data_IF_231560271418
#
_entry.id   IF_231560271418
#
_cell.length_a   1.000
_cell.length_b   1.000
_cell.length_c   1.000
_cell.angle_alpha   90.00
_cell.angle_beta   90.00
_cell.angle_gamma   90.00
#
_symmetry.space_group_name_H-M   'P 1'
#
loop_
_entity.id
_entity.type
_entity.pdbx_description
1 polymer ?
#
# COMPACT_ATOMS: atom_id res chain seq x y z
N UNK A 1 2.76 -15.83 -14.18
CA UNK A 1 2.19 -15.08 -13.32
C UNK A 1 0.71 -16.44 -12.57
N UNK A 2 0.53 -15.92 -11.79
CA UNK A 2 -0.95 -17.12 -10.99
C UNK A 2 -1.83 -16.16 -11.34
N UNK A 3 -2.73 -16.65 -11.49
CA UNK A 3 -4.33 -15.73 -11.35
C UNK A 3 -5.31 -16.89 -10.61
N UNK A 4 -5.89 -16.01 -9.55
CA UNK A 4 -7.44 -17.20 -8.99
C UNK A 4 -8.41 -16.12 -9.30
N UNK A 5 -9.18 -16.43 -9.41
CA UNK A 5 -10.73 -16.52 -9.62
C UNK A 5 -11.58 -16.78 -7.86
N UNK A 6 -12.15 -15.72 -7.36
CA UNK A 6 -13.73 -16.26 -6.18
C UNK A 6 -14.59 -16.79 -6.71
N UNK A 7 -15.24 -17.35 -5.96
CA UNK A 7 -16.75 -17.36 -6.20
C UNK A 7 -17.06 -16.25 -5.79
N UNK A 8 -18.53 -16.45 -6.97
CA UNK A 8 -19.28 -15.19 -6.34
C UNK A 8 -20.04 -14.82 -4.92
N UNK A 9 -20.08 -15.45 -4.17
CA UNK A 9 -20.50 -14.83 -2.55
C UNK A 9 -19.46 -14.75 -1.60
N UNK A 10 -18.02 -14.90 -2.17
CA UNK A 10 -16.51 -14.80 -1.95
C UNK A 10 -16.86 -13.26 -2.02
N UNK A 11 -17.03 -13.13 -3.56
CA UNK A 11 -17.11 -11.69 -3.76
C UNK A 11 -18.02 -10.79 -3.66
N UNK A 12 -19.05 -10.98 -3.06
CA UNK A 12 -20.06 -10.44 -2.87
C UNK A 12 -19.77 -9.53 -1.55
N UNK A 13 -19.17 -10.82 -0.48
CA UNK A 13 -19.00 -10.09 1.28
C UNK A 13 -17.45 -9.21 1.18
N UNK A 14 -17.03 -9.42 0.42
CA UNK A 14 -15.73 -8.84 0.14
C UNK A 14 -16.20 -7.48 -0.94
N UNK A 15 -17.08 -7.00 -1.31
CA UNK A 15 -17.61 -6.30 -1.96
C UNK A 15 -18.49 -5.02 -1.35
N UNK A 16 -18.75 -5.84 -0.10
CA UNK A 16 -19.46 -4.84 0.93
C UNK A 16 -18.80 -4.98 2.19
N UNK A 17 -17.28 -5.16 2.35
CA UNK A 17 -16.64 -5.07 3.39
C UNK A 17 -16.30 -3.27 3.39
N UNK A 18 -16.13 -2.70 4.52
CA UNK A 18 -16.31 -1.53 4.55
C UNK A 18 -14.59 -1.05 5.53
N UNK A 19 -13.79 -2.36 5.87
CA UNK A 19 -12.93 -2.38 6.24
C UNK A 19 -11.54 -3.21 5.72
N UNK A 20 -10.24 -3.90 6.05
CA UNK A 20 -9.70 -4.53 6.08
C UNK A 20 -10.30 -5.95 6.41
N UNK A 21 -10.09 -6.49 5.32
CA UNK A 21 -10.43 -8.59 5.67
C UNK A 21 -9.41 -9.32 5.62
N UNK A 22 -9.29 -10.09 6.43
CA UNK A 22 -8.24 -11.32 6.89
C UNK A 22 -8.60 -12.56 5.59
N UNK A 23 -7.98 -13.07 4.87
CA UNK A 23 -8.11 -14.45 3.97
C UNK A 23 -7.56 -15.18 5.11
N UNK A 24 -8.08 -16.44 5.26
CA UNK A 24 -8.00 -17.22 6.02
C UNK A 24 -8.16 -18.55 5.63
N UNK A 25 -7.11 -19.55 5.59
CA UNK A 25 -7.38 -20.94 5.64
C UNK A 25 -8.15 -22.02 6.43
N UNK A 26 -8.78 -23.05 5.83
CA UNK A 26 -10.00 -23.71 6.81
C UNK A 26 -9.21 -23.92 8.22
N UNK A 27 -7.97 -23.93 8.63
CA UNK A 27 -7.31 -23.90 9.69
C UNK A 27 -7.49 -22.38 10.76
N UNK A 28 -7.79 -21.51 10.04
CA UNK A 28 -8.03 -19.92 10.48
C UNK A 28 -6.47 -19.38 10.64
N UNK A 29 -5.20 -20.00 9.87
CA UNK A 29 -3.88 -18.86 9.50
C UNK A 29 -4.46 -17.97 8.52
N UNK A 30 -3.93 -16.80 8.43
CA UNK A 30 -4.05 -15.73 7.26
C UNK A 30 -3.29 -16.46 6.36
N UNK A 31 -3.87 -16.06 5.14
CA UNK A 31 -2.97 -16.63 3.94
C UNK A 31 -2.88 -14.84 3.37
N UNK A 32 -3.68 -14.23 3.02
CA UNK A 32 -3.23 -12.59 2.81
C UNK A 32 -4.81 -11.87 3.51
N UNK A 33 -4.41 -10.70 2.67
CA UNK A 33 -5.73 -9.25 2.71
C UNK A 33 -5.99 -8.94 1.71
N UNK A 34 -7.62 -8.49 2.26
CA UNK A 34 -8.23 -7.72 1.25
C UNK A 34 -8.22 -6.49 1.52
N UNK A 35 -8.21 -5.26 1.03
CA UNK A 35 -8.32 -3.78 1.06
C UNK A 35 -9.41 -3.42 0.47
N UNK A 36 -10.65 -2.91 0.95
CA UNK A 36 -11.58 -2.65 -0.29
C UNK A 36 -11.61 -1.25 -1.10
N UNK A 37 -11.97 -0.61 -1.90
CA UNK A 37 -11.50 0.22 -2.64
C UNK A 37 -11.82 1.80 -2.03
N UNK A 38 -13.14 1.52 -0.69
CA UNK A 38 -13.76 2.20 -0.19
C UNK A 38 -12.91 2.24 1.17
N UNK A 39 -12.24 1.58 1.49
CA UNK A 39 -10.96 2.14 3.04
C UNK A 39 -9.94 2.32 2.17
N UNK A 40 -9.46 2.18 0.68
CA UNK A 40 -8.48 2.60 0.23
C UNK A 40 -8.51 4.17 -0.54
N UNK A 41 -9.40 4.78 -0.09
CA UNK A 41 -9.35 6.13 -0.44
C UNK A 41 -8.59 6.89 0.87
N UNK A 42 -7.20 6.94 0.98
CA UNK A 42 -6.68 8.18 1.45
C UNK A 42 -6.23 7.28 2.92
N UNK A 43 -6.35 5.97 3.29
CA UNK A 43 -5.93 5.38 4.40
C UNK A 43 -4.63 4.45 4.18
N UNK A 44 -3.76 4.30 4.67
CA UNK A 44 -2.54 3.50 4.35
C UNK A 44 -3.34 1.94 4.93
N UNK A 45 -3.20 1.05 4.78
CA UNK A 45 -3.44 -0.39 5.51
C UNK A 45 -3.20 -0.92 6.57
N UNK A 46 -3.77 -1.35 7.51
CA UNK A 46 -3.77 -1.06 9.04
C UNK A 46 -2.69 -1.70 9.48
N UNK A 47 -2.13 -0.86 9.80
CA UNK A 47 -1.03 -1.57 10.68
C UNK A 47 0.20 -0.85 10.24
N UNK A 48 0.13 -0.07 8.94
CA UNK A 48 1.30 0.65 8.19
C UNK A 48 1.05 2.50 8.60
N UNK A 49 1.69 2.89 9.31
CA UNK A 49 1.99 3.71 9.67
C UNK A 49 2.35 4.55 8.61
N UNK A 50 1.30 5.60 8.49
CA UNK A 50 2.33 6.72 7.27
C UNK A 50 3.58 7.19 8.06
N UNK A 51 4.98 7.39 8.05
CA UNK A 51 5.64 7.69 8.66
C UNK A 51 6.22 9.40 8.38
N UNK A 52 4.82 10.25 8.01
CA UNK A 52 5.08 11.74 7.59
C UNK A 52 3.48 12.02 7.43
N UNK A 53 3.30 12.49 8.27
CA UNK A 53 2.17 13.50 8.40
C UNK A 53 2.22 14.62 7.30
N UNK A 54 0.94 15.34 7.03
CA UNK A 54 0.90 16.12 5.81
C UNK A 54 1.99 17.33 5.68
N UNK A 55 2.05 17.74 7.10
CA UNK A 55 2.54 19.47 7.59
C UNK A 55 4.09 18.82 7.25
N UNK A 56 4.61 17.53 7.69
CA UNK A 56 6.00 16.94 7.69
C UNK A 56 6.02 16.50 5.95
N UNK A 57 5.36 16.44 5.00
CA UNK A 57 5.22 16.47 3.61
C UNK A 57 6.00 17.68 2.94
N UNK A 58 4.98 18.68 3.62
CA UNK A 58 4.97 20.14 2.92
C UNK A 58 6.19 20.84 3.47
N UNK A 59 7.10 20.35 5.05
CA UNK A 59 8.26 21.02 5.23
C UNK A 59 9.02 20.65 4.46
N UNK A 60 8.90 19.02 4.46
CA UNK A 60 10.08 18.31 3.59
C UNK A 60 10.38 18.90 2.16
N UNK A 61 9.13 19.68 1.81
CA UNK A 61 9.14 19.98 -0.21
C UNK A 61 9.57 21.35 0.11
N UNK A 62 9.06 22.05 1.01
CA UNK A 62 10.26 23.27 1.44
C UNK A 62 11.46 23.18 1.35
N UNK A 63 11.73 22.34 2.33
CA UNK A 63 13.13 22.17 2.42
C UNK A 63 13.95 21.31 1.40
N UNK A 64 14.05 21.17 -0.05
CA UNK A 64 14.36 20.41 -0.59
C UNK A 64 15.94 20.47 -0.51
N UNK A 65 16.31 19.84 -0.13
CA UNK A 65 18.32 19.01 -0.16
C UNK A 65 18.34 17.89 -0.19
N UNK A 66 18.75 17.53 -1.44
CA UNK A 66 19.16 16.61 -2.16
C UNK A 66 19.47 16.84 -3.55
N UNK A 67 20.11 16.04 -4.59
CA UNK A 67 21.09 15.52 -5.29
C UNK A 67 19.72 15.64 -6.71
N UNK A 68 19.73 16.30 -7.45
CA UNK A 68 19.31 15.98 -8.71
C UNK A 68 19.14 14.20 -9.05
N UNK A 69 18.62 13.90 -9.73
CA UNK A 69 18.16 12.56 -10.26
C UNK A 69 19.18 12.73 -11.11
N UNK A 70 19.80 14.09 -12.44
CA UNK A 70 20.72 13.88 -12.86
C UNK A 70 21.80 13.46 -12.22
N UNK A 71 22.61 14.23 -11.45
CA UNK A 71 23.68 13.91 -10.24
C UNK A 71 23.45 13.00 -9.93
N UNK A 72 22.45 12.25 -9.33
CA UNK A 72 23.09 10.68 -8.64
C UNK A 72 23.09 9.79 -9.46
N UNK A 73 22.52 9.81 -10.86
CA UNK A 73 22.22 8.94 -12.05
C UNK A 73 24.28 8.96 -12.33
N UNK A 74 25.01 10.11 -12.68
CA UNK A 74 26.07 10.42 -13.11
C UNK A 74 26.96 9.73 -11.81
N UNK A 75 26.75 9.87 -11.04
CA UNK A 75 27.68 9.32 -9.71
C UNK A 75 27.65 7.56 -9.36
N UNK A 76 26.18 6.59 -10.32
CA UNK A 76 26.18 5.44 -10.07
C UNK A 76 27.22 4.86 -11.39
N UNK A 77 27.41 6.00 -12.57
CA UNK A 77 28.09 5.12 -13.83
C UNK A 77 29.97 4.53 -13.15
N UNK A 78 29.96 3.88 -13.45
CA UNK A 78 31.45 3.51 -13.44
C UNK A 78 32.47 3.88 -14.82
N UNK A 79 33.32 4.40 -13.94
CA UNK A 79 34.16 5.33 -14.53
C UNK A 79 35.06 4.19 -15.97
#
# INVERSE_FOLDING_TARGET
MVRYTLDSETCRRLGEATQTVELCDNAGHVIGFFLPVAAARGQPPAGLKVPLTADEIEERRAHRSGRTLDEILRSLEPR
#
